data_IF_020780077780
#
_entry.id   IF_020780077780
#
_cell.length_a   1.000
_cell.length_b   1.000
_cell.length_c   1.000
_cell.angle_alpha   90.00
_cell.angle_beta   90.00
_cell.angle_gamma   90.00
#
_symmetry.space_group_name_H-M   'P 1'
#
loop_
_entity.id
_entity.type
_entity.pdbx_description
1 polymer ?
#
# COMPACT_ATOMS: atom_id res chain seq x y z
N UNK A 1 -12.21 15.49 5.73
CA UNK A 1 -11.93 13.84 6.60
C UNK A 1 -10.67 13.81 6.97
N UNK A 2 -10.98 13.11 7.99
CA UNK A 2 -9.31 11.80 8.12
C UNK A 2 -9.52 10.41 8.46
N UNK A 3 -8.96 9.90 7.50
CA UNK A 3 -8.92 8.47 6.81
C UNK A 3 -7.36 8.17 7.94
N UNK A 4 -7.56 6.73 8.28
CA UNK A 4 -6.93 5.81 8.55
C UNK A 4 -6.47 5.00 7.65
N UNK A 5 -5.49 4.81 7.47
CA UNK A 5 -5.13 3.43 6.32
C UNK A 5 -4.36 2.30 6.89
N UNK A 6 -5.08 0.98 7.02
CA UNK A 6 -3.72 -0.32 7.54
C UNK A 6 -3.27 -1.10 6.03
N UNK A 7 -2.69 -1.80 6.46
CA UNK A 7 -1.43 -2.31 5.62
C UNK A 7 -2.74 -2.77 4.34
N UNK A 8 -3.65 -3.34 4.61
CA UNK A 8 -4.60 -3.64 3.53
C UNK A 8 -5.06 -2.39 2.50
N UNK A 9 -5.37 -1.99 3.12
CA UNK A 9 -5.57 -0.25 2.12
C UNK A 9 -4.15 0.36 1.56
N UNK A 10 -3.31 0.25 2.15
CA UNK A 10 -1.87 0.46 1.90
C UNK A 10 -1.90 -0.49 -0.02
N UNK A 11 -1.64 -1.66 0.44
CA UNK A 11 -1.36 -2.93 -0.87
C UNK A 11 -1.90 -2.50 -1.60
N UNK A 12 -3.52 -1.90 -1.78
CA UNK A 12 -4.10 -1.67 -2.66
C UNK A 12 -4.31 -0.29 -3.46
N UNK A 13 -3.39 0.71 -3.22
CA UNK A 13 -2.60 1.80 -3.67
C UNK A 13 -2.12 1.49 -5.05
N UNK A 14 -0.86 0.09 -5.15
CA UNK A 14 -0.06 -0.50 -5.91
C UNK A 14 -0.41 -1.63 -6.47
N UNK A 15 -0.91 -2.35 -5.76
CA UNK A 15 -1.74 -3.87 -6.50
C UNK A 15 -3.26 -3.84 -6.42
N UNK A 16 -3.69 -3.90 -7.53
CA UNK A 16 -5.28 -4.16 -7.85
C UNK A 16 -5.96 -5.10 -7.22
N UNK A 17 -7.07 -4.87 -5.90
CA UNK A 17 -7.39 -6.04 -5.69
C UNK A 17 -9.09 -5.54 -5.14
N UNK A 18 -9.94 -6.09 -4.41
CA UNK A 18 -11.17 -6.13 -4.19
C UNK A 18 -11.31 -4.73 -3.50
N UNK A 19 -11.52 -3.88 -3.70
CA UNK A 19 -11.68 -2.41 -3.08
C UNK A 19 -10.72 -1.38 -3.43
N UNK A 20 -9.97 -1.55 -4.05
CA UNK A 20 -8.81 -0.61 -4.66
C UNK A 20 -9.61 0.83 -5.62
N UNK A 21 -10.67 0.71 -5.96
CA UNK A 21 -11.01 2.15 -6.41
C UNK A 21 -11.63 3.02 -5.56
N UNK A 22 -11.80 2.33 -4.27
CA UNK A 22 -13.16 3.00 -2.60
C UNK A 22 -11.23 3.51 -1.83
N UNK A 23 -10.42 2.87 -2.17
CA UNK A 23 -8.96 3.28 -1.74
C UNK A 23 -8.09 4.36 -2.11
N UNK A 24 -7.88 4.01 -4.19
CA UNK A 24 -7.61 5.48 -4.42
C UNK A 24 -8.52 6.52 -4.48
N UNK A 25 -9.55 6.52 -4.58
CA UNK A 25 -10.51 7.56 -4.37
C UNK A 25 -10.15 8.59 -2.83
N UNK A 26 -9.83 7.64 -2.12
CA UNK A 26 -9.59 8.10 -0.65
C UNK A 26 -8.28 9.13 -0.69
N UNK A 27 -7.22 7.72 -1.47
CA UNK A 27 -5.97 8.39 -1.32
C UNK A 27 -5.50 9.81 -2.52
N UNK A 28 -6.14 9.33 -3.47
CA UNK A 28 -6.32 10.22 -4.25
C UNK A 28 -7.23 12.22 -3.99
N UNK A 29 -7.80 11.68 -2.44
CA UNK A 29 -8.31 12.86 -2.13
C UNK A 29 -7.71 13.93 -1.42
N UNK A 30 -7.96 15.14 -1.56
CA UNK A 30 -7.82 15.73 -0.52
C UNK A 30 -7.30 16.26 1.41
N UNK A 31 -7.98 14.39 1.69
CA UNK A 31 -7.96 14.19 2.86
C UNK A 31 -6.41 13.65 3.48
N UNK A 32 -6.88 13.95 4.77
CA UNK A 32 -5.79 13.76 6.07
C UNK A 32 -5.91 12.06 5.95
N UNK A 33 -4.55 11.67 5.64
CA UNK A 33 -4.22 10.27 5.62
C UNK A 33 -3.34 10.20 6.81
N UNK A 34 -3.81 8.87 7.57
CA UNK A 34 -2.76 8.80 8.87
C UNK A 34 -2.78 7.00 8.35
N UNK A 35 -1.17 6.83 8.95
CA UNK A 35 -1.44 4.88 9.19
C UNK A 35 -0.07 4.80 10.26
N UNK A 36 -0.64 3.55 11.21
CA UNK A 36 0.40 3.30 11.99
C UNK A 36 2.09 2.46 11.63
N UNK A 37 3.04 3.13 12.70
CA UNK A 37 4.19 2.27 12.19
C UNK A 37 4.47 1.09 12.06
N UNK A 38 3.17 0.38 12.60
CA UNK A 38 3.06 -1.35 12.23
C UNK A 38 2.88 -1.61 11.20
N UNK A 39 1.53 -0.71 10.81
CA UNK A 39 1.25 -0.72 8.71
C UNK A 39 2.25 -0.51 7.70
N UNK A 40 3.08 0.25 8.50
CA UNK A 40 5.03 0.65 7.75
C UNK A 40 6.05 -1.08 7.77
N UNK A 41 5.81 -1.60 8.62
CA UNK A 41 6.28 -3.08 8.58
C UNK A 41 5.91 -3.96 7.94
N UNK A 42 4.49 -4.10 7.96
CA UNK A 42 3.68 -5.20 7.50
C UNK A 42 3.95 -4.68 6.22
N UNK A 43 3.62 -3.81 5.59
CA UNK A 43 3.50 -3.14 4.17
C UNK A 43 4.93 -3.64 3.33
N UNK A 44 6.41 -3.66 4.13
CA UNK A 44 7.42 -4.13 3.45
C UNK A 44 7.31 -5.61 3.61
N UNK A 45 6.52 -6.30 4.59
CA UNK A 45 7.12 -7.42 4.78
C UNK A 45 5.64 -8.25 3.15
N UNK A 46 4.80 -7.61 3.22
CA UNK A 46 3.85 -7.56 2.18
C UNK A 46 4.34 -7.91 1.07
N UNK A 47 5.24 -6.34 0.69
CA UNK A 47 5.82 -6.35 -1.12
C UNK A 47 6.61 -7.21 -1.46
N UNK A 48 7.99 -7.86 -0.21
CA UNK A 48 8.53 -8.74 -0.29
C UNK A 48 8.09 -10.55 0.03
N UNK A 49 6.76 -10.38 0.39
CA UNK A 49 6.23 -11.42 0.14
C UNK A 49 5.47 -11.71 -1.38
N UNK A 50 4.68 -10.68 -1.82
CA UNK A 50 4.20 -10.65 -3.56
C UNK A 50 5.39 -10.57 -4.20
N UNK A 51 6.39 -10.06 -4.03
CA UNK A 51 7.64 -10.29 -5.25
C UNK A 51 8.03 -11.80 -5.05
N UNK A 52 8.73 -12.52 -3.91
CA UNK A 52 8.51 -13.84 -3.91
C UNK A 52 7.09 -14.61 -4.91
N UNK A 53 6.40 -14.54 -5.06
CA UNK A 53 4.91 -14.82 -5.03
C UNK A 53 4.79 -14.72 -6.85
N UNK A 54 6.21 -13.82 -6.99
CA UNK A 54 5.65 -13.27 -8.91
C UNK A 54 4.56 -12.12 -8.78
N UNK A 55 3.75 -11.80 -7.81
CA UNK A 55 2.55 -11.37 -7.93
C UNK A 55 3.55 -9.37 -8.55
N UNK A 56 4.16 -8.91 -7.86
CA UNK A 56 5.06 -7.74 -8.55
C UNK A 56 6.50 -7.88 -9.03
N UNK A 57 6.99 -7.16 -9.66
CA UNK A 57 8.50 -7.43 -10.21
C UNK A 57 9.22 -6.82 -9.74
N UNK A 58 10.79 -6.58 -9.56
CA UNK A 58 11.65 -5.99 -8.94
C UNK A 58 11.73 -4.62 -9.24
N UNK A 59 10.86 -4.32 -10.18
CA UNK A 59 10.91 -2.86 -10.59
C UNK A 59 10.07 -2.38 -9.79
N UNK A 60 8.88 -2.55 -9.29
CA UNK A 60 7.76 -1.90 -7.63
C UNK A 60 8.35 -2.72 -6.76
N UNK A 61 9.21 -3.40 -6.89
CA UNK A 61 9.69 -3.81 -5.25
C UNK A 61 10.38 -2.92 -5.07
N UNK A 62 11.59 -2.80 -5.59
CA UNK A 62 12.75 -1.45 -5.25
C UNK A 62 11.73 0.29 -5.27
N UNK A 63 10.64 0.50 -5.63
CA UNK A 63 9.64 1.63 -5.89
C UNK A 63 8.57 1.78 -4.46
N UNK A 64 8.42 0.79 -4.27
CA UNK A 64 7.70 0.81 -3.00
C UNK A 64 8.35 0.70 -1.68
N UNK A 65 10.04 -0.08 -1.31
CA UNK A 65 10.63 0.22 -0.45
C UNK A 65 11.47 1.56 -0.45
N UNK A 66 11.55 1.87 -1.47
CA UNK A 66 11.96 3.68 -1.09
C UNK A 66 10.65 4.92 -0.29
N UNK A 67 9.92 3.88 -0.30
CA UNK A 67 8.65 4.97 -0.02
C UNK A 67 8.50 5.35 1.07
N UNK A 68 9.40 4.23 1.94
CA UNK A 68 9.29 4.46 3.70
C UNK A 68 11.10 4.48 4.32
#
# INVERSE_FOLDING_TARGET
>A
MKYFLDTSALVKIYHKETGTKRVLNIYKSRSNITISELSEMEFISTIHRKFRDGEIDEKTLNILSEKF
#
